data_IF_390595185183
#
_entry.id   IF_390595185183
#
_cell.length_a   1.000
_cell.length_b   1.000
_cell.length_c   1.000
_cell.angle_alpha   90.00
_cell.angle_beta   90.00
_cell.angle_gamma   90.00
#
_symmetry.space_group_name_H-M   'P 1'
#
loop_
_entity.id
_entity.type
_entity.pdbx_description
1 polymer ?
#
# COMPACT_ATOMS: atom_id res chain seq x y z
N UNK A 1 13.46 -12.48 -7.67
CA UNK A 1 13.15 -11.13 -7.17
C UNK A 1 14.28 -10.84 -8.57
N UNK A 2 14.40 -9.82 -9.22
CA UNK A 2 15.10 -9.18 -10.43
C UNK A 2 15.82 -8.34 -9.52
N UNK A 3 16.86 -7.65 -8.98
CA UNK A 3 17.42 -6.25 -8.84
C UNK A 3 17.44 -5.50 -9.25
N UNK A 4 16.31 -4.79 -8.81
CA UNK A 4 16.26 -3.25 -9.55
C UNK A 4 17.66 -2.36 -9.36
N UNK A 5 17.38 -1.76 -10.86
CA UNK A 5 18.49 -0.80 -10.79
C UNK A 5 18.69 0.83 -9.90
N UNK A 6 19.79 1.13 -9.60
CA UNK A 6 19.55 2.73 -8.79
C UNK A 6 18.70 3.41 -9.55
N UNK A 7 18.44 3.36 -10.98
CA UNK A 7 17.29 4.72 -11.42
C UNK A 7 15.81 4.03 -10.85
N UNK A 8 15.82 2.69 -11.38
CA UNK A 8 14.15 2.20 -10.76
C UNK A 8 13.81 2.58 -9.71
N UNK A 9 14.89 2.41 -8.77
CA UNK A 9 14.60 2.90 -7.14
C UNK A 9 14.15 4.38 -7.62
N UNK A 10 15.09 5.25 -7.71
CA UNK A 10 14.89 6.65 -7.72
C UNK A 10 13.90 6.79 -8.59
N UNK A 11 13.22 6.73 -9.52
CA UNK A 11 11.87 6.59 -10.06
C UNK A 11 10.88 6.15 -9.42
N UNK A 12 10.72 4.99 -8.73
CA UNK A 12 9.74 4.90 -7.64
C UNK A 12 9.69 5.76 -6.52
N UNK A 13 10.97 6.08 -5.79
CA UNK A 13 10.87 6.84 -4.81
C UNK A 13 10.58 8.44 -5.24
N UNK A 14 10.73 9.08 -6.32
CA UNK A 14 10.00 10.06 -7.03
C UNK A 14 8.58 9.73 -7.67
N UNK A 15 8.25 8.61 -7.59
CA UNK A 15 6.53 8.55 -8.08
C UNK A 15 5.97 8.27 -6.84
N UNK A 16 6.38 8.20 -5.91
CA UNK A 16 5.73 8.61 -4.61
C UNK A 16 5.77 9.74 -3.85
N UNK A 17 6.98 10.30 -4.10
CA UNK A 17 6.84 11.57 -3.57
C UNK A 17 5.59 13.03 -4.18
N UNK A 18 5.34 12.16 -5.69
CA UNK A 18 4.94 12.76 -6.37
C UNK A 18 3.44 13.09 -6.29
N UNK A 19 2.93 11.43 -5.56
CA UNK A 19 1.83 10.49 -5.22
C UNK A 19 1.06 11.36 -4.03
N UNK A 20 2.24 11.58 -3.19
CA UNK A 20 1.84 11.73 -1.32
C UNK A 20 2.31 13.75 -1.69
N UNK A 21 2.52 14.55 -2.04
CA UNK A 21 2.26 15.61 -2.76
C UNK A 21 0.65 15.74 -3.38
N UNK A 22 0.03 14.83 -4.09
CA UNK A 22 -0.80 15.27 -4.59
C UNK A 22 -2.21 14.65 -3.97
N UNK A 23 -1.69 13.64 -3.00
CA UNK A 23 -2.71 12.95 -2.15
C UNK A 23 -3.42 13.27 -0.56
N UNK A 24 -4.69 13.43 -0.16
CA UNK A 24 -5.27 13.72 1.31
C UNK A 24 -4.37 13.47 2.32
N UNK A 25 -3.44 12.79 2.06
CA UNK A 25 -2.66 11.79 3.51
C UNK A 25 -1.56 13.10 4.01
N UNK A 26 -1.99 13.16 5.51
CA UNK A 26 -1.20 13.98 5.78
C UNK A 26 -0.11 13.63 6.23
N UNK A 27 1.01 14.77 6.30
CA UNK A 27 2.61 14.63 6.22
C UNK A 27 3.40 13.96 7.20
N UNK A 28 2.90 13.84 8.15
CA UNK A 28 3.20 13.03 9.62
C UNK A 28 2.98 11.81 9.32
N UNK A 29 2.62 10.90 7.81
CA UNK A 29 2.32 9.43 7.52
C UNK A 29 3.70 9.50 6.50
N UNK A 30 3.93 10.72 6.16
CA UNK A 30 5.25 10.45 4.68
C UNK A 30 6.34 9.38 5.19
N UNK A 31 6.76 10.10 5.67
CA UNK A 31 8.28 9.08 7.03
C UNK A 31 7.75 8.30 7.13
N UNK A 32 6.84 7.25 7.81
CA UNK A 32 6.04 6.32 8.03
C UNK A 32 6.09 5.24 6.79
N UNK A 33 5.33 6.05 5.55
CA UNK A 33 5.27 5.11 4.11
C UNK A 33 6.21 4.65 3.61
N UNK A 34 7.39 5.72 3.29
CA UNK A 34 8.64 5.68 3.04
C UNK A 34 9.55 4.11 3.86
N UNK A 35 9.66 4.61 5.13
CA UNK A 35 10.75 3.04 5.67
C UNK A 35 9.27 2.37 6.12
N UNK A 36 8.20 1.71 5.71
CA UNK A 36 7.82 0.74 5.83
C UNK A 36 8.04 -0.11 3.97
N UNK A 37 7.87 0.99 3.09
CA UNK A 37 8.23 0.20 1.85
C UNK A 37 9.80 -0.28 1.73
N UNK A 38 10.43 0.66 2.09
CA UNK A 38 12.01 0.25 2.94
C UNK A 38 12.19 -0.95 3.31
N UNK A 39 11.39 -1.27 4.65
CA UNK A 39 11.88 -2.42 5.69
C UNK A 39 11.26 -3.61 4.81
N UNK A 40 10.14 -3.41 4.37
CA UNK A 40 9.52 -4.73 3.78
C UNK A 40 9.75 -5.27 2.53
N UNK A 41 10.76 -4.52 1.90
CA UNK A 41 11.52 -3.88 0.16
C UNK A 41 10.04 -4.01 -0.65
N UNK A 42 9.02 -3.04 0.00
CA UNK A 42 7.88 -3.05 -1.14
C UNK A 42 7.82 -1.76 -2.34
N UNK A 43 9.32 -1.41 -2.06
CA UNK A 43 9.78 -0.36 -2.99
C UNK A 43 10.17 -0.86 -4.49
N UNK A 44 10.49 -2.46 -4.03
CA UNK A 44 11.18 -2.96 -4.90
C UNK A 44 10.03 -3.37 -5.90
N UNK A 45 8.89 -3.52 -5.29
CA UNK A 45 7.57 -4.68 -6.27
C UNK A 45 6.70 -3.73 -6.57
N UNK A 46 6.45 -2.61 -5.52
CA UNK A 46 5.34 -0.90 -6.41
C UNK A 46 6.22 0.47 -6.66
N UNK A 47 6.81 0.22 -8.12
CA UNK A 47 7.70 1.40 -8.60
C UNK A 47 6.53 2.75 -8.76
N UNK A 48 5.01 2.31 -8.58
CA UNK A 48 4.27 3.33 -8.81
C UNK A 48 3.18 3.63 -7.47
N UNK A 49 3.58 4.91 -6.95
CA UNK A 49 3.25 5.41 -5.72
C UNK A 49 2.25 5.04 -5.07
N UNK A 50 1.06 5.28 -5.81
CA UNK A 50 -0.50 4.74 -5.81
C UNK A 50 -0.50 3.45 -5.56
N UNK A 51 0.33 2.23 -6.31
CA UNK A 51 0.26 0.71 -5.63
C UNK A 51 0.98 0.65 -4.28
N UNK A 52 2.86 1.62 -4.06
CA UNK A 52 2.96 1.44 -2.57
C UNK A 52 2.30 1.80 -1.54
N UNK A 53 1.56 2.87 -1.47
CA UNK A 53 0.62 3.77 -0.67
C UNK A 53 -0.13 2.66 -0.19
N UNK A 54 -1.46 2.32 -1.55
CA UNK A 54 -2.50 1.17 -1.13
C UNK A 54 -1.76 0.22 -0.32
N UNK A 55 -0.65 -0.50 -0.70
CA UNK A 55 -0.25 -1.83 0.16
C UNK A 55 0.62 -1.18 1.68
N UNK A 56 0.97 -0.24 1.47
CA UNK A 56 1.20 0.41 3.34
C UNK A 56 -0.09 0.21 4.02
N UNK A 57 -1.38 1.00 3.50
CA UNK A 57 -2.74 1.29 3.75
C UNK A 57 -3.54 0.08 3.98
N UNK A 58 -3.54 -0.98 3.32
CA UNK A 58 -3.90 -2.03 3.77
C UNK A 58 -3.14 -3.44 4.49
N UNK A 59 -2.26 -3.31 4.49
CA UNK A 59 -0.82 -3.78 5.41
C UNK A 59 -1.27 -3.02 7.06
N UNK A 60 -1.41 -1.83 7.13
CA UNK A 60 -1.57 -1.25 8.18
C UNK A 60 -3.26 -1.67 9.14
N UNK A 61 -4.36 -1.52 8.01
CA UNK A 61 -5.51 -2.42 8.65
C UNK A 61 -5.58 -3.49 8.79
N UNK A 62 -4.98 -4.76 7.86
CA UNK A 62 -5.09 -6.03 7.83
C UNK A 62 -4.68 -6.46 9.69
N UNK A 63 -3.22 -5.71 9.47
CA UNK A 63 -2.47 -5.98 10.79
C UNK A 63 -3.49 -5.72 12.49
N UNK A 64 -4.38 -4.59 12.78
CA UNK A 64 -5.44 -4.33 13.30
C UNK A 64 -6.20 -5.47 13.34
N UNK A 65 -6.26 -6.04 12.43
CA UNK A 65 -6.84 -7.50 12.77
C UNK A 65 -6.21 -8.95 13.26
N UNK A 66 -4.96 -8.54 13.22
CA UNK A 66 -3.90 -9.82 13.19
C UNK A 66 -3.60 -10.54 12.46
N UNK A 67 -3.43 -9.66 11.30
CA UNK A 67 -2.75 -10.24 9.72
C UNK A 67 -2.06 -9.63 8.41
N UNK A 68 -1.22 -10.30 7.83
CA UNK A 68 0.12 -9.81 7.33
C UNK A 68 -0.80 -9.90 5.78
N UNK A 69 -0.77 -9.28 4.96
CA UNK A 69 -1.08 -9.68 3.56
C UNK A 69 0.02 -10.43 2.50
N UNK A 70 0.19 -11.66 2.35
CA UNK A 70 1.21 -11.42 1.33
C UNK A 70 0.80 -11.17 -0.19
N UNK A 71 1.49 -10.11 -0.57
CA UNK A 71 0.60 -9.30 -1.88
C UNK A 71 1.40 -10.43 -3.35
N UNK A 72 2.13 -10.86 -2.94
CA UNK A 72 2.51 -12.15 -4.05
C UNK A 72 1.47 -13.13 -4.54
N UNK A 73 0.71 -13.52 -3.54
CA UNK A 73 -0.73 -14.42 -3.87
C UNK A 73 -1.83 -13.30 -3.66
N UNK A 74 -2.28 -12.32 -3.38
CA UNK A 74 -3.48 -11.06 -3.47
C UNK A 74 -4.40 -11.14 -4.26
N UNK A 75 -4.31 -11.27 -5.50
CA UNK A 75 -4.94 -11.28 -6.57
C UNK A 75 -5.94 -10.19 -6.89
N UNK A 76 -5.79 -9.11 -5.97
CA UNK A 76 -6.00 -7.79 -5.96
C UNK A 76 -4.94 -6.44 -6.07
N UNK A 77 -5.33 -5.56 -6.19
CA UNK A 77 -4.03 -4.82 -7.03
C UNK A 77 -4.06 -3.81 -5.97
N UNK A 78 -2.75 -3.22 -4.93
CA UNK A 78 -3.23 -2.68 -3.67
C UNK A 78 -3.40 -1.13 -4.25
N UNK A 79 -3.48 -0.42 -5.35
CA UNK A 79 -4.30 0.68 -5.82
C UNK A 79 -5.34 0.61 -5.74
N UNK A 80 -6.23 -0.35 -5.42
CA UNK A 80 -7.75 -0.10 -4.89
C UNK A 80 -7.80 0.25 -3.41
N UNK A 81 -6.51 -0.17 -2.66
CA UNK A 81 -7.09 0.27 -1.54
C UNK A 81 -6.05 1.77 -1.02
N UNK A 82 -5.48 2.51 -1.96
CA UNK A 82 -5.11 3.60 -1.85
C UNK A 82 -6.21 4.70 -0.89
N UNK A 83 -5.91 5.23 -0.10
CA UNK A 83 -6.94 6.88 0.31
C UNK A 83 -6.82 8.04 -0.64
N UNK A 84 -7.94 7.91 -0.96
CA UNK A 84 -8.76 8.66 -2.17
C UNK A 84 -9.80 9.83 -1.35
N UNK A 85 -10.03 11.14 -1.69
CA UNK A 85 -11.14 11.92 -1.04
C UNK A 85 -10.90 13.23 -0.87
N UNK A 86 -11.60 14.24 -0.56
CA UNK A 86 -11.71 15.31 -0.41
C UNK A 86 -11.52 15.74 1.40
N UNK A 87 -10.85 14.42 1.91
CA UNK A 87 -10.10 14.44 3.34
C UNK A 87 -10.00 13.41 4.05
N UNK A 88 -9.37 13.50 5.01
CA UNK A 88 -8.00 12.61 5.54
C UNK A 88 -9.00 10.99 5.91
N UNK A 89 -9.98 11.94 6.93
CA UNK A 89 -10.89 10.81 7.48
C UNK A 89 -11.58 9.91 6.38
N UNK A 90 -12.54 11.16 5.39
CA UNK A 90 -13.35 9.87 4.44
C UNK A 90 -11.83 9.03 3.55
N UNK A 91 -10.99 9.67 2.91
CA UNK A 91 -10.30 8.68 2.23
C UNK A 91 -9.81 7.22 2.79
N UNK A 92 -9.43 7.26 4.20
CA UNK A 92 -9.39 6.07 5.03
C UNK A 92 -10.47 5.49 4.98
N UNK A 93 -11.96 5.70 5.50
CA UNK A 93 -13.05 4.69 5.44
C UNK A 93 -13.18 4.15 3.47
N UNK A 94 -13.20 4.94 3.07
CA UNK A 94 -13.31 4.69 1.28
C UNK A 94 -12.54 3.58 1.13
N UNK A 95 -10.78 3.27 1.55
CA UNK A 95 -9.94 2.81 1.27
C UNK A 95 -10.42 1.34 2.24
N UNK A 96 -10.65 1.66 3.23
CA UNK A 96 -11.19 0.61 4.00
C UNK A 96 -12.36 -0.46 3.74
N UNK A 97 -13.48 0.39 3.46
CA UNK A 97 -14.40 0.11 2.32
C UNK A 97 -13.79 -0.90 0.95
N UNK A 98 -13.35 -0.16 0.24
CA UNK A 98 -12.38 -1.24 -0.54
C UNK A 98 -11.93 -2.37 -0.23
N UNK A 99 -11.07 -2.26 0.55
CA UNK A 99 -10.49 -3.35 1.24
C UNK A 99 -11.35 -4.85 1.80
N UNK A 100 -12.29 -4.83 2.32
CA UNK A 100 -13.25 -5.32 2.68
C UNK A 100 -14.32 -5.88 1.52
N UNK A 101 -14.44 -5.50 0.77
CA UNK A 101 -15.33 -5.58 -0.78
C UNK A 101 -14.02 -6.70 -1.41
N UNK A 102 -12.76 -6.61 -0.95
CA UNK A 102 -11.70 -7.45 -2.16
C UNK A 102 -11.19 -8.44 -0.89
N UNK A 103 -11.75 -8.51 0.19
CA UNK A 103 -11.65 -9.48 1.53
C UNK A 103 -11.44 -11.40 1.62
N UNK A 104 -12.83 -11.28 0.41
CA UNK A 104 -13.29 -12.51 -0.27
C UNK A 104 -12.09 -13.12 -1.17
N UNK A 105 -11.73 -12.27 -1.85
CA UNK A 105 -10.74 -12.52 -2.56
C UNK A 105 -9.31 -13.00 -2.07
N UNK A 106 -9.06 -12.37 -1.08
CA UNK A 106 -7.73 -12.61 -0.55
C UNK A 106 -7.66 -13.73 0.85
N UNK A 107 -8.97 -14.18 0.54
CA UNK A 107 -9.08 -15.62 1.57
C UNK A 107 -8.56 -16.21 0.39
N UNK A 108 -9.46 -16.64 -0.86
CA UNK A 108 -9.71 -17.01 -1.72
C UNK A 108 -8.25 -17.97 -2.28
N UNK A 109 -7.29 -16.65 -2.13
CA UNK A 109 -5.75 -16.83 -2.52
C UNK A 109 -4.91 -17.25 -1.50
N UNK A 110 -5.60 -17.31 -0.44
CA UNK A 110 -4.91 -17.64 1.10
C UNK A 110 -3.44 -16.52 0.82
N UNK A 111 -4.01 -15.57 0.59
CA UNK A 111 -2.96 -13.96 0.73
C UNK A 111 -2.62 -13.53 2.62
N UNK A 112 -3.99 -13.72 3.10
CA UNK A 112 -3.98 -13.66 4.96
C UNK A 112 -3.13 -14.38 5.18
N UNK A 113 -2.05 -13.70 6.04
CA UNK A 113 -1.30 -14.75 6.82
C UNK A 113 -1.32 -14.03 8.47
N UNK A 114 -1.79 -15.14 9.22
CA UNK A 114 -1.95 -14.84 10.85
C UNK A 114 -0.82 -14.41 11.61
N UNK A 115 -0.73 -13.44 12.04
CA UNK A 115 0.62 -12.96 13.09
C UNK A 115 -0.35 -13.57 14.25
#
# INVERSE_FOLDING_TARGET
MQTLTPEMVAAARKSLQECLAKSVIPKEYWDEITHWLEATHMENIYLEGREAIGAWWASKEVRKMGYAINFAKGGCMPSNWFPEGENWDMAQAQAKYRLVADWQCLIEHDALIKI
#
